data_IF_995481468570
#
_entry.id   IF_995481468570
#
_cell.length_a   1.000
_cell.length_b   1.000
_cell.length_c   1.000
_cell.angle_alpha   90.00
_cell.angle_beta   90.00
_cell.angle_gamma   90.00
#
_symmetry.space_group_name_H-M   'P 1'
#
loop_
_entity.id
_entity.type
_entity.pdbx_description
1 polymer ?
#
# COMPACT_ATOMS: atom_id res chain seq x y z
N UNK A 1 -11.80 -26.68 -2.83
CA UNK A 1 -11.70 -25.75 -4.42
C UNK A 1 -10.22 -25.57 -4.73
N UNK A 2 -9.37 -25.08 -5.52
CA UNK A 2 -8.11 -25.35 -5.76
C UNK A 2 -8.05 -23.62 -6.02
N UNK A 3 -7.55 -22.97 -5.41
CA UNK A 3 -7.50 -21.45 -5.00
C UNK A 3 -6.02 -20.98 -5.12
N UNK A 4 -5.85 -20.23 -5.96
CA UNK A 4 -4.60 -19.26 -6.64
C UNK A 4 -4.28 -18.43 -5.58
N UNK A 5 -2.81 -17.89 -5.24
CA UNK A 5 -2.83 -16.55 -4.48
C UNK A 5 -1.50 -16.02 -5.51
N UNK A 6 -2.01 -14.89 -5.87
CA UNK A 6 -1.00 -13.93 -6.21
C UNK A 6 -0.24 -12.91 -5.57
N UNK A 7 0.45 -12.97 -4.60
CA UNK A 7 0.82 -12.17 -3.60
C UNK A 7 1.88 -11.08 -4.19
N UNK A 8 1.96 -9.80 -3.87
CA UNK A 8 3.29 -8.63 -4.04
C UNK A 8 4.30 -8.93 -2.87
N UNK A 9 5.18 -9.63 -3.24
CA UNK A 9 6.14 -9.96 -1.96
C UNK A 9 7.69 -9.55 -2.26
N UNK A 10 7.32 -7.95 -3.12
CA UNK A 10 8.64 -7.04 -2.89
C UNK A 10 8.79 -6.38 -2.24
N UNK A 11 9.91 -6.24 -1.15
CA UNK A 11 9.88 -5.29 -0.03
C UNK A 11 9.84 -4.43 -0.10
N UNK A 12 10.47 -3.31 -1.71
CA UNK A 12 10.36 -2.03 -1.75
C UNK A 12 9.26 -1.69 -2.55
N UNK A 13 7.51 -2.48 -2.38
CA UNK A 13 6.28 -2.09 -2.45
C UNK A 13 5.65 -2.00 -1.18
N UNK A 14 6.58 -1.92 0.07
CA UNK A 14 6.40 -1.05 1.22
C UNK A 14 5.41 -2.26 2.20
N UNK A 15 3.98 -1.43 2.42
CA UNK A 15 2.33 -2.00 2.85
C UNK A 15 2.15 -2.70 2.23
N UNK A 16 2.07 -2.90 0.79
CA UNK A 16 1.33 -3.94 -0.29
C UNK A 16 2.07 -4.96 -0.06
N UNK A 17 3.23 -5.33 0.26
CA UNK A 17 4.37 -6.70 0.48
C UNK A 17 3.51 -7.04 2.02
N UNK A 18 3.53 -5.88 2.79
CA UNK A 18 2.99 -6.25 4.58
C UNK A 18 1.59 -7.18 4.26
N UNK A 19 0.45 -6.33 3.68
CA UNK A 19 -0.39 -6.82 3.41
C UNK A 19 -0.63 -8.11 2.46
N UNK A 20 0.16 -8.36 1.72
CA UNK A 20 0.21 -9.85 1.36
C UNK A 20 0.87 -10.77 1.83
N UNK A 21 1.66 -10.59 3.23
CA UNK A 21 2.19 -11.31 3.91
C UNK A 21 1.62 -11.80 5.14
N UNK A 22 0.55 -10.33 5.25
CA UNK A 22 -0.51 -10.81 6.37
C UNK A 22 -1.15 -11.97 5.70
N UNK A 23 -2.04 -11.48 4.67
CA UNK A 23 -2.82 -12.29 3.86
C UNK A 23 -2.19 -14.27 3.74
N UNK A 24 -1.49 -13.99 3.27
CA UNK A 24 -0.43 -15.35 3.19
C UNK A 24 -0.45 -16.21 4.29
N UNK A 25 -0.41 -15.58 5.34
CA UNK A 25 0.06 -15.92 7.27
C UNK A 25 -1.09 -16.54 7.61
N UNK A 26 -2.15 -15.88 7.40
CA UNK A 26 -3.78 -16.05 8.07
C UNK A 26 -4.15 -17.49 6.39
N UNK A 27 -4.23 -17.89 5.77
CA UNK A 27 -4.11 -18.67 4.63
C UNK A 27 -3.22 -20.07 5.00
N UNK A 28 -2.23 -19.90 5.41
CA UNK A 28 -1.17 -20.70 5.85
C UNK A 28 -1.48 -21.50 7.28
N UNK A 29 -1.90 -20.79 8.17
CA UNK A 29 -2.45 -21.28 9.30
C UNK A 29 -4.08 -22.20 9.19
N UNK A 30 -4.47 -21.57 8.28
CA UNK A 30 -5.63 -22.35 8.31
C UNK A 30 -5.60 -23.18 7.11
N UNK A 31 -4.46 -24.06 5.88
CA UNK A 31 -3.96 -24.43 5.47
C UNK A 31 -3.57 -25.79 6.53
N UNK A 32 -3.13 -25.49 7.70
CA UNK A 32 -2.66 -26.73 8.55
C UNK A 32 -3.56 -27.18 9.06
N UNK A 33 -4.59 -26.59 9.58
CA UNK A 33 -6.20 -27.40 10.04
C UNK A 33 -6.49 -27.93 9.00
N UNK A 34 -6.92 -29.19 8.89
CA UNK A 34 -8.22 -29.84 7.74
C UNK A 34 -8.86 -29.02 6.88
N UNK A 35 -8.21 -28.07 6.29
CA UNK A 35 -9.32 -27.24 4.93
C UNK A 35 -9.30 -28.34 4.11
N UNK A 36 -10.48 -27.94 3.52
CA UNK A 36 -10.98 -28.82 2.29
C UNK A 36 -10.38 -28.30 1.07
N UNK A 37 -9.79 -27.02 0.89
CA UNK A 37 -9.49 -26.18 0.21
C UNK A 37 -8.00 -26.57 -0.18
N UNK A 38 -7.67 -26.34 -1.66
CA UNK A 38 -5.89 -26.56 -1.68
C UNK A 38 -5.47 -25.00 -2.13
N UNK A 39 -4.34 -24.62 -1.62
CA UNK A 39 -4.07 -23.29 -1.75
C UNK A 39 -2.82 -23.28 -2.64
N UNK A 40 -2.67 -22.48 -3.90
CA UNK A 40 -1.67 -22.49 -5.01
C UNK A 40 -0.76 -20.99 -4.80
N UNK A 41 0.00 -20.89 -4.41
CA UNK A 41 0.95 -19.63 -4.20
C UNK A 41 1.92 -19.73 -5.69
N UNK A 42 1.47 -17.95 -5.85
CA UNK A 42 2.28 -18.36 -7.55
C UNK A 42 3.33 -17.32 -6.93
N UNK A 43 4.47 -17.72 -6.73
CA UNK A 43 5.63 -17.03 -6.46
C UNK A 43 6.70 -17.08 -6.65
N UNK A 44 7.97 -16.17 -6.68
CA UNK A 44 9.26 -17.08 -6.96
C UNK A 44 10.30 -18.04 -5.72
N UNK A 45 9.60 -17.38 -4.66
CA UNK A 45 10.14 -17.55 -3.47
C UNK A 45 9.08 -17.18 -2.44
N UNK A 46 8.85 -18.07 -1.22
CA UNK A 46 8.22 -17.56 -0.27
C UNK A 46 9.19 -17.37 1.48
N UNK A 47 8.53 -16.39 2.46
CA UNK A 47 9.53 -16.47 3.32
C UNK A 47 9.75 -17.61 4.29
N UNK A 48 10.71 -18.14 4.73
CA UNK A 48 10.89 -19.64 4.94
C UNK A 48 9.53 -19.87 5.97
N UNK A 49 9.41 -19.34 6.85
CA UNK A 49 8.11 -19.47 8.42
C UNK A 49 6.83 -19.94 7.00
N UNK A 50 6.79 -19.68 5.71
CA UNK A 50 6.20 -19.64 4.70
C UNK A 50 5.96 -21.24 3.78
N UNK A 51 6.78 -21.84 4.04
CA UNK A 51 7.65 -23.02 3.02
C UNK A 51 6.65 -24.08 3.86
N UNK A 52 6.04 -25.05 2.62
CA UNK A 52 5.34 -26.28 2.90
C UNK A 52 6.09 -27.27 3.59
N UNK A 53 4.94 -27.82 4.50
CA UNK A 53 5.74 -29.10 5.20
C UNK A 53 5.09 -30.53 4.06
N UNK A 54 5.06 -31.16 4.15
CA UNK A 54 4.65 -32.82 3.48
C UNK A 54 3.19 -32.96 3.32
N UNK A 55 2.43 -32.86 4.22
CA UNK A 55 1.26 -32.79 4.75
C UNK A 55 0.07 -31.82 4.29
N UNK A 56 0.29 -30.48 3.47
CA UNK A 56 -0.18 -29.58 4.09
C UNK A 56 -0.78 -28.99 2.09
N UNK A 57 -2.08 -28.82 1.87
CA UNK A 57 -3.19 -28.01 1.33
C UNK A 57 -1.95 -27.22 0.44
N UNK A 58 -0.94 -26.87 0.20
CA UNK A 58 -0.56 -25.42 0.23
C UNK A 58 0.93 -26.02 -0.43
N UNK A 59 0.39 -25.24 -2.35
CA UNK A 59 1.72 -25.14 -2.97
C UNK A 59 2.32 -24.54 -3.37
N UNK A 60 3.55 -24.52 -3.37
CA UNK A 60 4.39 -23.15 -4.55
C UNK A 60 4.32 -23.28 -5.78
N UNK A 61 4.00 -22.27 -6.74
CA UNK A 61 4.20 -22.38 -8.04
C UNK A 61 5.07 -21.66 -8.36
N UNK A 62 6.26 -22.18 -8.22
CA UNK A 62 7.81 -21.31 -8.46
C UNK A 62 8.00 -20.88 -10.00
N UNK A 63 7.43 -21.83 -10.96
CA UNK A 63 7.70 -21.35 -12.08
C UNK A 63 7.42 -19.81 -12.28
N UNK A 64 8.28 -19.28 -13.36
CA UNK A 64 7.61 -17.58 -13.74
C UNK A 64 6.32 -17.56 -14.76
N UNK A 65 5.65 -17.07 -13.78
CA UNK A 65 4.01 -16.48 -15.13
C UNK A 65 4.85 -16.49 -16.15
N UNK A 66 3.81 -16.31 -17.10
CA UNK A 66 3.82 -15.85 -18.60
C UNK A 66 4.69 -14.28 -18.91
N UNK A 67 5.76 -14.26 -19.44
CA UNK A 67 5.78 -12.38 -19.09
C UNK A 67 5.20 -12.30 -19.97
N UNK A 68 4.31 -10.23 -19.96
CA UNK A 68 3.39 -9.66 -20.55
C UNK A 68 4.69 -9.56 -21.70
N UNK A 69 3.91 -9.92 -23.36
CA UNK A 69 4.32 -9.44 -24.27
C UNK A 69 3.90 -7.68 -24.58
N UNK A 70 5.16 -6.90 -24.54
CA UNK A 70 4.80 -5.61 -24.40
C UNK A 70 4.91 -4.78 -26.11
N UNK A 71 3.62 -4.36 -25.08
CA UNK A 71 2.47 -3.58 -26.21
C UNK A 71 3.40 -3.35 -27.27
N UNK A 72 2.75 -3.06 -28.49
CA UNK A 72 3.78 -2.40 -29.71
C UNK A 72 4.27 -1.20 -29.82
N UNK A 73 3.52 -0.30 -28.89
CA UNK A 73 3.75 1.38 -28.36
C UNK A 73 5.23 0.88 -27.35
N UNK A 74 5.51 0.15 -26.35
CA UNK A 74 6.34 -0.34 -25.39
C UNK A 74 7.80 -0.54 -26.42
N UNK A 75 7.78 -1.62 -27.18
CA UNK A 75 8.41 -1.81 -28.87
C UNK A 75 8.83 -0.95 -29.04
N UNK A 76 8.33 0.22 -29.73
CA UNK A 76 8.79 1.72 -30.44
C UNK A 76 9.84 2.04 -29.37
N UNK A 77 9.42 1.91 -28.19
CA UNK A 77 9.89 3.03 -27.29
C UNK A 77 11.62 2.13 -27.06
N UNK A 78 11.47 0.67 -26.98
CA UNK A 78 12.80 0.26 -26.73
C UNK A 78 13.72 -0.24 -28.33
N UNK A 79 13.12 0.42 -29.68
CA UNK A 79 13.97 0.51 -30.70
C UNK A 79 14.24 1.65 -30.81
N UNK A 80 13.95 2.99 -30.46
CA UNK A 80 14.17 4.27 -30.43
C UNK A 80 15.24 4.97 -29.31
N UNK A 81 15.45 4.37 -28.62
CA UNK A 81 16.79 4.41 -28.13
C UNK A 81 16.90 5.63 -27.28
N UNK A 82 17.32 5.97 -25.56
CA UNK A 82 17.43 7.14 -24.77
C UNK A 82 18.64 7.59 -25.47
N UNK A 83 18.46 9.17 -26.26
CA UNK A 83 19.76 9.49 -27.53
C UNK A 83 19.17 11.22 -26.98
N UNK A 84 19.86 12.21 -27.50
CA UNK A 84 19.31 13.55 -27.21
C UNK A 84 18.84 13.70 -28.30
N UNK A 85 18.12 13.42 -28.99
CA UNK A 85 17.45 13.67 -30.40
C UNK A 85 16.10 13.00 -29.72
N UNK A 86 15.70 12.74 -28.90
CA UNK A 86 14.50 12.62 -28.27
C UNK A 86 13.66 13.67 -27.51
N UNK A 87 14.54 14.04 -26.85
CA UNK A 87 14.10 15.77 -26.30
C UNK A 87 13.27 16.97 -26.98
N UNK A 88 13.71 16.86 -28.20
CA UNK A 88 12.80 17.35 -29.77
C UNK A 88 11.27 17.00 -30.08
N UNK A 89 11.41 15.63 -29.60
CA UNK A 89 10.34 14.71 -30.32
C UNK A 89 9.38 15.01 -28.98
N UNK A 90 9.78 14.50 -27.95
CA UNK A 90 9.42 14.33 -26.55
C UNK A 90 8.26 16.17 -26.37
N UNK A 91 9.19 17.23 -26.58
CA UNK A 91 8.63 18.78 -26.65
C UNK A 91 7.58 18.72 -28.02
N UNK A 92 7.69 18.77 -28.98
CA UNK A 92 6.81 18.16 -30.38
C UNK A 92 5.73 17.51 -29.50
N UNK A 93 6.07 16.23 -29.31
CA UNK A 93 4.59 15.57 -28.67
C UNK A 93 4.07 16.39 -27.53
N UNK A 94 4.74 17.47 -26.70
CA UNK A 94 4.17 18.07 -25.81
C UNK A 94 3.21 19.08 -25.95
N UNK A 95 3.56 19.52 -27.29
CA UNK A 95 2.26 20.61 -27.77
C UNK A 95 1.39 20.19 -28.89
N UNK A 96 2.03 19.50 -29.38
CA UNK A 96 0.68 18.57 -29.84
C UNK A 96 -0.09 17.95 -29.01
N UNK A 97 0.36 17.36 -27.68
CA UNK A 97 -0.73 16.98 -26.44
C UNK A 97 -1.33 18.17 -26.14
N UNK A 98 -0.77 19.46 -25.91
CA UNK A 98 -1.53 20.19 -25.21
C UNK A 98 -2.81 20.96 -26.59
N UNK A 99 -2.20 21.13 -27.47
CA UNK A 99 -2.98 21.71 -28.84
C UNK A 99 -4.67 20.95 -28.78
N UNK A 100 -4.22 19.16 -28.91
CA UNK A 100 -5.38 18.29 -29.29
C UNK A 100 -6.01 18.38 -27.68
N UNK A 101 -6.11 19.07 -26.47
CA UNK A 101 -6.90 18.83 -25.29
C UNK A 101 -7.64 19.94 -25.64
N UNK A 102 -7.75 20.84 -26.04
CA UNK A 102 -9.13 22.03 -26.52
C UNK A 102 -9.96 21.75 -27.26
N UNK A 103 -10.86 21.27 -27.11
CA UNK A 103 -12.22 20.95 -28.25
C UNK A 103 -12.24 19.97 -27.96
N UNK A 104 -12.12 18.35 -27.75
CA UNK A 104 -13.57 17.48 -27.69
C UNK A 104 -13.42 16.74 -26.59
N UNK A 105 -15.28 16.37 -25.81
CA UNK A 105 -15.15 15.40 -25.00
C UNK A 105 -14.42 13.97 -25.56
N UNK A 106 -13.09 13.60 -24.97
CA UNK A 106 -12.92 12.39 -25.00
C UNK A 106 -14.26 11.18 -24.56
N UNK A 107 -14.43 10.71 -25.98
CA UNK A 107 -15.27 9.17 -25.56
C UNK A 107 -14.53 8.89 -24.90
N UNK A 108 -15.03 7.83 -23.91
CA UNK A 108 -14.57 6.95 -22.85
C UNK A 108 -14.94 6.03 -23.65
N UNK A 109 -13.88 5.34 -24.94
CA UNK A 109 -14.42 4.17 -25.27
C UNK A 109 -14.03 3.15 -24.12
N UNK A 110 -15.05 2.35 -23.74
CA UNK A 110 -14.83 1.33 -22.79
C UNK A 110 -13.47 0.58 -22.91
N UNK A 111 -12.15 0.67 -21.93
CA UNK A 111 -11.16 0.25 -22.52
C UNK A 111 -10.98 -1.15 -22.93
N UNK A 112 -10.59 -1.56 -24.33
CA UNK A 112 -10.67 -2.97 -24.25
C UNK A 112 -9.83 -3.64 -23.55
N UNK A 113 -10.48 -4.64 -23.02
CA UNK A 113 -9.41 -5.55 -21.96
C UNK A 113 -8.38 -6.68 -22.86
N UNK A 114 -7.29 -6.42 -22.30
CA UNK A 114 -6.03 -7.03 -22.78
C UNK A 114 -6.03 -8.71 -22.23
N UNK A 115 -6.93 -9.70 -22.89
CA UNK A 115 -7.49 -11.01 -22.73
C UNK A 115 -6.23 -11.54 -22.92
N UNK A 116 -5.46 -12.65 -21.64
CA UNK A 116 -4.13 -13.33 -21.21
C UNK A 116 -4.31 -14.32 -21.22
N UNK A 117 -4.63 -15.25 -22.89
CA UNK A 117 -4.43 -16.15 -22.64
C UNK A 117 -3.28 -17.27 -22.17
N UNK A 118 -2.46 -16.81 -22.50
CA UNK A 118 -0.73 -17.43 -22.16
C UNK A 118 -1.17 -17.82 -20.15
N UNK A 119 -1.23 -16.78 -19.70
CA UNK A 119 -1.55 -16.78 -18.54
C UNK A 119 -2.75 -17.37 -17.83
N UNK A 120 -3.74 -17.66 -18.58
CA UNK A 120 -4.89 -18.06 -17.93
C UNK A 120 -4.50 -19.92 -18.27
N UNK A 121 -4.08 -19.87 -19.27
CA UNK A 121 -3.36 -21.75 -19.51
C UNK A 121 -2.62 -21.82 -18.37
N UNK A 122 -1.31 -20.88 -18.01
CA UNK A 122 -0.71 -21.07 -16.88
C UNK A 122 -1.46 -21.51 -15.53
N UNK A 123 -2.19 -20.62 -15.66
CA UNK A 123 -3.42 -20.90 -14.11
C UNK A 123 -4.00 -22.23 -14.19
N UNK A 124 -4.61 -22.54 -15.15
CA UNK A 124 -5.02 -23.85 -15.76
C UNK A 124 -4.58 -25.15 -15.68
N UNK A 125 -3.10 -25.22 -15.71
CA UNK A 125 -2.57 -26.39 -15.16
C UNK A 125 -2.10 -26.33 -13.98
N UNK A 126 -2.60 -25.90 -12.94
CA UNK A 126 -2.52 -25.68 -11.84
C UNK A 126 -3.92 -26.05 -11.55
N UNK A 127 -5.01 -26.20 -11.78
CA UNK A 127 -6.19 -26.55 -11.54
C UNK A 127 -7.10 -25.43 -11.04
N UNK A 128 -6.30 -24.15 -10.80
CA UNK A 128 -7.02 -23.00 -10.06
C UNK A 128 -8.55 -22.43 -10.61
N UNK A 129 -9.11 -22.37 -9.49
CA UNK A 129 -10.59 -22.20 -9.82
C UNK A 129 -10.73 -21.27 -9.45
N UNK A 130 -10.45 -20.05 -8.53
CA UNK A 130 -10.56 -18.95 -7.68
C UNK A 130 -9.37 -18.53 -7.57
N UNK A 131 -9.11 -17.20 -8.19
CA UNK A 131 -7.83 -16.15 -7.96
C UNK A 131 -7.99 -14.89 -6.58
N UNK A 132 -6.72 -15.36 -5.57
CA UNK A 132 -6.85 -13.86 -4.89
C UNK A 132 -5.60 -13.22 -4.79
N UNK A 133 -6.11 -12.12 -5.04
CA UNK A 133 -5.04 -11.18 -5.33
C UNK A 133 -5.01 -9.81 -4.24
N UNK A 134 -3.99 -10.22 -3.43
CA UNK A 134 -3.62 -8.97 -1.84
C UNK A 134 -3.47 -7.90 -2.89
N UNK A 135 -3.10 -7.14 -3.89
CA UNK A 135 -2.73 -6.06 -4.70
C UNK A 135 -3.54 -5.99 -5.93
N UNK A 136 -3.89 -4.99 -6.23
CA UNK A 136 -4.34 -4.64 -7.77
C UNK A 136 -3.95 -5.10 -8.49
N UNK A 137 -3.92 -5.82 -9.72
CA UNK A 137 -3.48 -6.27 -10.47
C UNK A 137 -4.29 -6.37 -12.14
N UNK A 138 -3.42 -5.64 -13.58
CA UNK A 138 -4.47 -5.84 -14.12
C UNK A 138 -4.59 -7.37 -15.01
N UNK A 139 -3.44 -8.37 -14.83
CA UNK A 139 -4.00 -10.12 -14.24
C UNK A 139 -5.03 -10.67 -14.27
N UNK A 140 -5.84 -9.49 -12.93
CA UNK A 140 -6.40 -10.43 -11.90
C UNK A 140 -8.35 -10.72 -12.93
N UNK A 141 -8.22 -9.61 -14.12
CA UNK A 141 -9.00 -9.91 -14.97
C UNK A 141 -8.81 -9.80 -16.38
N UNK A 142 -7.70 -10.07 -16.62
CA UNK A 142 -7.56 -10.46 -17.91
C UNK A 142 -7.16 -11.50 -18.44
N UNK A 143 -7.44 -12.45 -16.97
CA UNK A 143 -7.20 -13.99 -17.63
C UNK A 143 -8.88 -14.71 -17.37
N UNK A 144 -9.80 -13.67 -17.19
CA UNK A 144 -11.07 -14.33 -17.19
C UNK A 144 -11.87 -15.12 -16.07
N UNK A 145 -10.25 -15.88 -15.07
CA UNK A 145 -10.87 -16.56 -13.98
C UNK A 145 -11.46 -15.65 -13.22
N UNK A 146 -12.32 -16.17 -12.39
CA UNK A 146 -12.93 -15.84 -10.56
C UNK A 146 -12.25 -15.43 -9.48
N UNK A 147 -11.83 -14.03 -9.30
CA UNK A 147 -11.32 -13.49 -8.22
C UNK A 147 -11.49 -12.74 -7.23
N UNK A 148 -11.22 -12.52 -6.45
CA UNK A 148 -10.73 -11.61 -5.09
C UNK A 148 -9.53 -10.56 -5.32
N UNK A 149 -10.05 -9.38 -5.18
CA UNK A 149 -9.15 -8.41 -5.50
C UNK A 149 -9.08 -7.31 -4.22
N UNK A 150 -7.83 -6.60 -3.68
CA UNK A 150 -8.07 -5.86 -3.04
C UNK A 150 -7.26 -4.50 -3.43
N UNK A 151 -8.23 -3.47 -3.00
CA UNK A 151 -8.09 -1.91 -3.18
C UNK A 151 -7.69 -1.73 -2.57
N UNK A 152 -6.64 -1.15 -2.03
CA UNK A 152 -6.41 -0.04 -0.77
C UNK A 152 -6.33 1.33 -0.93
N UNK A 153 -6.46 1.60 -2.26
CA UNK A 153 -6.27 2.88 -2.69
C UNK A 153 -7.07 3.71 -4.11
N UNK A 154 -7.35 4.83 -3.89
CA UNK A 154 -8.12 5.37 -5.02
C UNK A 154 -7.92 7.14 -4.98
N UNK A 155 -6.23 7.35 -4.91
CA UNK A 155 -5.88 8.47 -5.03
C UNK A 155 -5.49 9.37 -6.10
N UNK A 156 -5.84 8.64 -7.46
CA UNK A 156 -6.01 9.14 -8.93
C UNK A 156 -7.47 9.49 -9.04
N UNK A 157 -8.16 9.23 -8.36
CA UNK A 157 -10.22 9.67 -7.99
C UNK A 157 -10.15 11.05 -7.36
N UNK A 158 -9.22 10.80 -6.20
CA UNK A 158 -9.95 11.76 -4.91
C UNK A 158 -8.46 13.23 -4.69
N UNK A 159 -7.64 13.08 -5.79
CA UNK A 159 -6.02 13.83 -5.64
C UNK A 159 -5.52 13.74 -6.67
N UNK A 160 -6.33 14.08 -7.84
CA UNK A 160 -5.60 13.56 -9.69
C UNK A 160 -4.31 14.80 -9.13
N UNK A 161 -4.44 16.09 -8.44
CA UNK A 161 -3.26 16.68 -8.42
C UNK A 161 -2.06 16.49 -8.12
N UNK A 162 -1.58 15.07 -7.54
CA UNK A 162 -0.55 15.04 -7.34
C UNK A 162 0.14 14.03 -8.34
N UNK A 163 1.29 13.92 -8.89
CA UNK A 163 2.07 13.77 -10.10
C UNK A 163 2.22 12.24 -10.00
N UNK A 164 2.38 11.52 -8.49
CA UNK A 164 2.47 9.97 -8.77
C UNK A 164 1.44 9.29 -9.15
N UNK A 165 0.32 10.07 -9.46
CA UNK A 165 -1.09 9.43 -9.90
C UNK A 165 -1.70 10.04 -10.89
N UNK A 166 -0.87 11.18 -11.45
CA UNK A 166 -1.82 11.94 -12.53
C UNK A 166 -0.61 11.91 -14.11
N UNK A 167 0.82 11.90 -13.44
CA UNK A 167 1.76 12.40 -15.02
C UNK A 167 1.86 10.58 -15.33
N UNK A 168 2.56 11.10 -16.97
CA UNK A 168 2.72 10.02 -17.46
C UNK A 168 2.26 8.84 -18.00
N UNK A 169 0.87 9.18 -18.06
CA UNK A 169 -0.50 7.89 -18.28
C UNK A 169 -0.77 7.46 -17.07
N UNK A 170 -0.69 7.54 -15.78
CA UNK A 170 -0.70 6.88 -14.28
C UNK A 170 -2.43 7.22 -14.11
N UNK A 171 -2.70 8.04 -14.66
CA UNK A 171 -3.97 7.97 -14.15
C UNK A 171 -4.99 7.14 -14.77
N UNK A 172 -4.43 7.29 -16.69
CA UNK A 172 -5.36 6.40 -17.42
C UNK A 172 -4.88 4.72 -17.06
N UNK A 173 -3.67 4.19 -16.55
CA UNK A 173 -2.95 3.11 -16.17
C UNK A 173 -4.17 2.99 -15.21
N UNK A 174 -4.06 3.32 -14.26
CA UNK A 174 -5.14 3.36 -12.58
C UNK A 174 -6.17 3.77 -12.99
N UNK A 175 -7.00 4.08 -13.84
CA UNK A 175 -8.43 3.91 -14.63
C UNK A 175 -8.61 2.23 -14.93
N UNK A 176 -7.85 2.35 -16.03
CA UNK A 176 -8.05 0.64 -16.66
C UNK A 176 -7.66 -0.72 -15.43
N UNK A 177 -6.89 -0.34 -15.02
CA UNK A 177 -6.89 -1.14 -13.45
C UNK A 177 -8.12 -0.76 -12.51
N UNK A 178 -8.74 -0.31 -11.78
CA UNK A 178 -9.38 -0.13 -10.85
C UNK A 178 -10.46 -0.44 -11.71
N UNK A 179 -10.94 0.74 -12.85
CA UNK A 179 -12.57 0.42 -13.43
C UNK A 179 -12.82 -1.21 -13.74
N UNK A 180 -11.85 -1.69 -14.54
CA UNK A 180 -12.18 -3.26 -14.90
C UNK A 180 -12.05 -4.02 -14.03
N UNK A 181 -10.67 -4.00 -12.78
CA UNK A 181 -10.94 -5.11 -11.66
C UNK A 181 -12.07 -4.59 -10.70
N UNK A 182 -12.32 -3.67 -10.60
CA UNK A 182 -13.91 -3.63 -9.72
C UNK A 182 -14.87 -4.19 -10.24
N UNK A 183 -15.10 -3.67 -11.54
CA UNK A 183 -16.61 -4.54 -12.53
C UNK A 183 -15.93 -6.15 -12.41
N UNK A 184 -15.35 -6.53 -12.70
CA UNK A 184 -15.14 -8.06 -13.38
C UNK A 184 -14.88 -8.94 -11.85
N UNK A 185 -14.42 -8.45 -11.10
CA UNK A 185 -14.48 -9.21 -9.64
C UNK A 185 -15.41 -10.12 -9.07
N UNK A 186 -15.37 -11.17 -8.32
CA UNK A 186 -16.28 -12.04 -7.71
C UNK A 186 -16.58 -11.24 -6.34
N UNK A 187 -15.52 -10.63 -5.88
CA UNK A 187 -15.59 -9.72 -4.64
C UNK A 187 -14.33 -9.22 -4.22
N UNK A 188 -14.62 -7.71 -4.06
CA UNK A 188 -13.64 -6.70 -3.71
C UNK A 188 -13.15 -6.73 -1.73
N UNK A 189 -11.82 -6.20 -1.55
CA UNK A 189 -11.41 -5.76 -0.46
C UNK A 189 -11.13 -4.27 -0.11
N UNK A 190 -11.86 -3.86 0.68
CA UNK A 190 -11.81 -2.29 1.03
C UNK A 190 -10.41 -2.69 2.43
N UNK A 191 -10.10 -1.64 2.32
CA UNK A 191 -8.83 -1.93 4.02
C UNK A 191 -10.14 -0.89 5.40
N UNK A 192 -10.86 -0.25 4.83
CA UNK A 192 -11.78 0.92 5.97
C UNK A 192 -13.03 0.72 5.28
N UNK A 193 -14.07 1.35 6.14
CA UNK A 193 -15.52 1.70 5.50
C UNK A 193 -15.68 3.13 4.64
N UNK A 194 -14.20 3.89 5.06
CA UNK A 194 -14.11 4.76 3.77
C UNK A 194 -13.64 4.54 2.61
N UNK A 195 -12.84 3.53 2.41
CA UNK A 195 -12.12 2.80 1.43
C UNK A 195 -13.01 1.76 0.65
N UNK A 196 -14.18 1.43 1.52
CA UNK A 196 -15.48 0.65 0.74
C UNK A 196 -16.54 1.99 0.18
N UNK A 197 -16.69 3.24 0.68
CA UNK A 197 -17.24 4.04 -0.19
C UNK A 197 -17.06 4.65 -0.95
N UNK A 198 -15.64 5.09 -1.10
CA UNK A 198 -14.92 5.24 -2.28
C UNK A 198 -14.62 4.64 -3.66
N UNK A 199 -14.85 3.25 -3.23
CA UNK A 199 -14.57 2.34 -4.19
C UNK A 199 -16.33 2.13 -5.08
N UNK A 200 -17.51 2.34 -3.77
CA UNK A 200 -18.90 2.45 -4.70
C UNK A 200 -19.21 3.70 -5.61
N UNK A 201 -18.89 4.71 -4.52
CA UNK A 201 -19.18 6.29 -5.14
C UNK A 201 -18.22 6.31 -6.72
N UNK A 202 -16.82 5.55 -6.97
CA UNK A 202 -16.40 5.84 -7.68
C UNK A 202 -16.88 4.68 -9.45
N UNK A 203 -17.26 3.55 -8.32
CA UNK A 203 -17.21 2.33 -9.48
C UNK A 203 -18.72 2.09 -9.33
N UNK A 204 -19.67 2.29 -8.71
CA UNK A 204 -20.75 1.68 -8.58
C UNK A 204 -21.72 1.81 -9.45
N UNK A 205 -21.91 3.25 -10.35
CA UNK A 205 -22.09 3.03 -11.61
C UNK A 205 -21.48 2.04 -12.99
N UNK A 206 -20.38 1.35 -12.82
CA UNK A 206 -19.86 0.19 -13.35
C UNK A 206 -20.60 -1.30 -12.94
N UNK A 207 -21.47 -1.03 -11.92
CA UNK A 207 -22.00 -2.74 -11.77
C UNK A 207 -21.27 -3.15 -10.33
N UNK A 208 -20.55 -2.11 -9.84
CA UNK A 208 -20.26 -2.47 -8.01
C UNK A 208 -21.06 -2.05 -7.12
N UNK A 209 -21.83 -3.46 -6.43
CA UNK A 209 -22.83 -3.42 -5.31
C UNK A 209 -22.15 -3.18 -4.47
N UNK A 210 -22.74 -3.13 -3.10
CA UNK A 210 -22.56 -2.85 -1.72
C UNK A 210 -21.81 -4.25 -1.68
N UNK A 211 -22.84 -5.53 -1.65
CA UNK A 211 -22.61 -6.61 -1.57
C UNK A 211 -21.51 -7.36 -1.78
N UNK A 212 -20.73 -6.45 -3.09
CA UNK A 212 -19.64 -7.03 -3.51
C UNK A 212 -18.33 -6.72 -2.92
N UNK A 213 -18.22 -5.25 -1.68
CA UNK A 213 -17.07 -5.13 -1.41
C UNK A 213 -16.90 -5.12 0.34
N UNK A 214 -16.40 -6.02 0.77
CA UNK A 214 -16.11 -6.44 1.87
C UNK A 214 -14.79 -5.57 2.40
N UNK A 215 -15.20 -5.21 3.94
CA UNK A 215 -13.73 -4.70 4.75
C UNK A 215 -12.74 -6.00 5.39
N UNK A 216 -11.52 -5.60 5.12
CA UNK A 216 -10.99 -6.46 5.63
C UNK A 216 -9.90 -5.36 5.93
N UNK A 217 -9.24 -5.02 7.02
CA UNK A 217 -8.29 -3.81 7.62
C UNK A 217 -6.94 -4.45 7.39
N UNK A 218 -6.26 -3.36 7.68
CA UNK A 218 -4.71 -4.13 7.64
C UNK A 218 -4.36 -4.23 9.36
N UNK A 219 -3.33 -5.69 9.09
CA UNK A 219 -2.57 -5.54 10.62
C UNK A 219 -1.05 -4.81 10.57
N UNK A 220 -0.96 -4.90 11.77
CA UNK A 220 0.33 -4.38 11.72
C UNK A 220 1.54 -4.73 11.05
N UNK A 221 2.42 -4.87 10.52
CA UNK A 221 3.75 -5.62 9.92
C UNK A 221 3.68 -6.90 10.37
N UNK A 222 4.11 -7.99 9.87
CA UNK A 222 3.88 -9.10 10.38
C UNK A 222 5.84 -9.42 10.97
N UNK A 223 6.77 -8.48 10.45
CA UNK A 223 8.32 -8.29 11.25
C UNK A 223 8.25 -7.59 12.48
N UNK A 224 7.02 -7.28 13.37
CA UNK A 224 6.74 -6.19 14.15
C UNK A 224 6.79 -7.21 15.77
N UNK A 225 6.84 -8.64 15.44
CA UNK A 225 6.91 -10.31 16.44
C UNK A 225 7.76 -10.15 17.27
N UNK A 226 8.06 -9.19 18.44
CA UNK A 226 8.99 -9.66 19.42
C UNK A 226 9.34 -8.26 20.40
N UNK A 227 9.76 -8.83 21.74
CA UNK A 227 10.55 -7.47 21.98
C UNK A 227 11.84 -7.61 21.61
N UNK A 228 11.95 -6.04 21.77
CA UNK A 228 13.53 -5.85 20.87
C UNK A 228 14.21 -5.39 21.90
N UNK A 229 16.03 -6.06 22.16
CA UNK A 229 16.87 -6.47 23.30
C UNK A 229 16.95 -4.66 23.64
N UNK A 230 17.57 -4.23 24.22
CA UNK A 230 18.28 -3.07 25.05
C UNK A 230 20.05 -2.59 24.11
N UNK A 231 20.02 -3.99 23.78
CA UNK A 231 21.66 -4.00 22.70
C UNK A 231 21.26 -3.81 21.43
N UNK A 232 20.10 -4.26 20.74
CA UNK A 232 19.78 -4.47 19.82
C UNK A 232 19.11 -3.04 19.28
N UNK A 233 18.79 -2.08 20.34
CA UNK A 233 18.65 -0.12 19.50
C UNK A 233 19.38 0.39 20.34
N UNK A 234 20.71 -0.40 21.04
CA UNK A 234 22.09 0.58 20.97
C UNK A 234 22.47 0.28 19.64
N UNK A 235 22.84 -0.81 19.13
CA UNK A 235 23.49 -1.30 17.29
C UNK A 235 22.56 -0.17 16.95
N UNK A 236 21.41 -0.31 17.04
CA UNK A 236 20.67 0.47 15.86
C UNK A 236 20.87 1.65 16.20
N UNK A 237 20.80 2.07 17.11
CA UNK A 237 21.30 4.04 17.68
C UNK A 237 22.61 4.36 16.78
N UNK A 238 23.67 3.50 17.11
CA UNK A 238 25.13 3.63 16.84
C UNK A 238 25.30 3.84 15.36
N UNK A 239 24.61 2.39 14.42
CA UNK A 239 24.92 1.90 13.32
C UNK A 239 24.08 3.47 12.51
N UNK A 240 23.23 3.95 12.96
CA UNK A 240 22.69 5.22 12.21
C UNK A 240 23.04 6.63 12.73
N UNK A 241 23.82 6.42 14.01
CA UNK A 241 24.33 7.78 14.48
C UNK A 241 22.77 8.58 14.75
N UNK A 242 22.06 8.22 15.52
CA UNK A 242 20.93 8.47 15.61
C UNK A 242 20.45 9.75 17.01
N UNK A 243 19.76 10.94 17.12
CA UNK A 243 19.90 11.65 18.15
C UNK A 243 19.32 11.21 19.27
N UNK A 244 19.81 11.64 20.74
CA UNK A 244 19.07 11.10 21.68
C UNK A 244 17.58 11.06 21.80
N UNK A 245 17.00 11.96 21.51
CA UNK A 245 15.31 11.85 21.04
C UNK A 245 14.94 12.69 19.75
N UNK A 246 14.21 11.91 19.02
CA UNK A 246 13.89 12.36 17.80
C UNK A 246 12.36 11.98 17.67
N UNK A 247 11.93 12.48 16.64
CA UNK A 247 10.55 11.74 16.19
C UNK A 247 10.81 11.23 14.82
N UNK A 248 10.06 10.15 14.46
CA UNK A 248 10.41 9.44 13.18
C UNK A 248 9.49 9.59 12.59
N UNK A 249 9.41 9.58 10.89
CA UNK A 249 8.77 9.35 9.82
C UNK A 249 9.25 7.92 8.95
N UNK A 250 9.00 7.15 8.76
CA UNK A 250 9.44 5.63 7.98
C UNK A 250 8.34 5.95 6.72
N UNK A 251 8.46 6.56 5.74
CA UNK A 251 8.22 6.85 4.28
C UNK A 251 8.88 7.01 3.19
N UNK A 252 8.72 6.63 1.91
CA UNK A 252 9.05 7.10 0.51
C UNK A 252 8.62 8.34 0.40
N UNK A 253 9.65 9.35 -0.35
CA UNK A 253 9.45 10.58 -0.82
C UNK A 253 8.29 10.82 -1.83
N UNK A 254 7.29 10.10 -1.33
CA UNK A 254 5.93 10.77 -2.39
C UNK A 254 5.62 11.83 -1.77
N UNK A 255 5.43 12.78 -3.06
CA UNK A 255 4.99 14.42 -2.80
C UNK A 255 3.64 14.12 -1.66
N UNK A 256 2.98 13.08 -1.90
CA UNK A 256 1.39 13.18 -1.46
C UNK A 256 2.09 12.96 0.78
N UNK A 257 3.59 12.44 0.86
CA UNK A 257 3.71 12.00 2.41
C UNK A 257 4.18 13.34 3.00
N UNK A 258 4.16 14.70 2.27
CA UNK A 258 4.58 15.91 2.94
C UNK A 258 5.87 16.54 3.69
N UNK A 259 6.86 15.68 3.22
CA UNK A 259 7.86 15.89 4.11
C UNK A 259 8.44 17.06 4.04
N UNK A 260 7.89 18.10 3.38
CA UNK A 260 8.34 19.24 3.34
C UNK A 260 7.58 20.19 4.42
N UNK A 261 6.19 19.91 4.95
CA UNK A 261 5.54 20.51 5.80
C UNK A 261 6.69 20.26 7.11
N UNK A 262 7.12 19.21 7.54
CA UNK A 262 7.50 18.89 8.65
C UNK A 262 8.16 20.18 8.53
N UNK A 263 9.31 19.83 7.33
CA UNK A 263 10.31 20.79 7.65
C UNK A 263 10.31 22.24 8.40
N UNK A 264 9.45 22.85 7.19
CA UNK A 264 8.74 24.16 7.48
C UNK A 264 8.07 24.20 9.15
N UNK A 265 7.56 23.33 9.77
CA UNK A 265 6.70 23.06 10.91
C UNK A 265 8.30 23.16 12.03
N UNK A 266 9.11 22.67 11.99
CA UNK A 266 10.73 21.94 12.61
C UNK A 266 11.32 23.86 12.64
N UNK A 267 11.34 24.23 11.50
CA UNK A 267 11.61 26.04 11.00
C UNK A 267 11.13 26.92 12.07
N UNK A 268 9.57 26.48 12.57
CA UNK A 268 8.60 27.56 13.15
C UNK A 268 9.10 27.00 14.20
N UNK A 269 8.90 26.19 14.73
CA UNK A 269 9.77 25.76 16.08
C UNK A 269 10.61 26.08 16.48
N UNK A 270 11.61 26.21 15.82
CA UNK A 270 13.46 26.40 16.11
C UNK A 270 12.94 28.29 16.20
N UNK A 271 12.52 29.15 15.32
CA UNK A 271 12.26 30.47 15.11
C UNK A 271 11.28 30.78 16.43
N UNK A 272 9.93 30.22 17.10
CA UNK A 272 9.12 31.07 17.49
C UNK A 272 9.31 30.49 19.05
N UNK A 273 9.89 29.18 19.41
CA UNK A 273 10.13 28.42 20.86
C UNK A 273 11.54 28.49 21.01
N UNK A 274 12.52 28.40 19.70
CA UNK A 274 13.47 28.77 20.59
C UNK A 274 13.90 26.67 20.58
N UNK A 275 12.93 25.57 20.35
CA UNK A 275 12.98 24.45 20.49
C UNK A 275 13.49 23.40 19.48
N UNK A 276 14.49 23.15 19.96
CA UNK A 276 15.15 22.12 18.57
C UNK A 276 14.47 20.70 18.70
N UNK A 277 13.99 20.02 17.95
CA UNK A 277 13.43 18.85 17.64
C UNK A 277 14.02 18.28 16.38
N UNK A 278 14.50 16.94 16.76
CA UNK A 278 15.01 15.88 15.41
C UNK A 278 14.15 15.39 15.27
N UNK A 279 14.42 15.13 14.00
CA UNK A 279 13.69 13.98 13.26
C UNK A 279 14.02 13.43 12.56
N UNK A 280 13.79 12.01 11.96
CA UNK A 280 14.67 10.47 11.61
C UNK A 280 13.75 10.37 10.33
N UNK A 281 14.48 10.66 9.16
CA UNK A 281 13.38 10.26 7.47
C UNK A 281 14.35 8.99 8.01
N UNK A 282 13.32 7.66 6.93
CA UNK A 282 13.58 6.70 6.18
C UNK A 282 12.73 6.33 5.23
N UNK A 283 13.50 6.11 4.21
CA UNK A 283 12.63 5.39 3.29
C UNK A 283 13.16 5.70 1.31
N UNK A 284 12.62 5.06 0.89
CA UNK A 284 13.32 5.32 -0.72
C UNK A 284 13.10 6.65 -0.78
N UNK A 285 14.14 7.57 -2.09
CA UNK A 285 13.47 8.58 -2.68
C UNK A 285 13.85 8.57 -4.34
N UNK A 286 14.10 7.07 -4.72
CA UNK A 286 14.73 6.26 -6.28
C UNK A 286 13.44 6.76 -6.79
N UNK A 287 13.60 7.74 -8.08
CA UNK A 287 13.19 7.59 -9.47
C UNK A 287 12.23 9.57 -9.13
N UNK A 288 11.79 9.45 -10.60
CA UNK A 288 12.29 10.90 -10.70
C UNK A 288 11.16 11.89 -9.88
N UNK A 289 9.95 11.65 -9.67
CA UNK A 289 8.70 11.86 -9.05
C UNK A 289 9.73 12.28 -7.38
N UNK A 290 9.87 10.72 -6.92
CA UNK A 290 10.66 10.98 -5.38
C UNK A 290 11.66 11.31 -5.26
N UNK A 291 13.19 11.37 -6.07
CA UNK A 291 14.19 12.52 -6.27
C UNK A 291 13.62 13.68 -5.89
N UNK A 292 12.99 14.54 -7.17
CA UNK A 292 12.40 15.71 -6.86
C UNK A 292 12.21 16.11 -5.36
N UNK A 293 11.09 15.52 -4.58
CA UNK A 293 10.19 15.56 -3.65
C UNK A 293 11.48 15.88 -2.51
N UNK A 294 12.55 14.66 -2.14
CA UNK A 294 13.12 14.55 -1.46
C UNK A 294 14.34 15.74 -1.61
N UNK A 295 14.52 16.42 -3.19
CA UNK A 295 15.81 17.49 -3.16
C UNK A 295 15.07 18.77 -3.10
N UNK A 296 13.60 18.80 -2.96
CA UNK A 296 12.84 20.10 -2.80
C UNK A 296 13.26 20.32 -0.96
N UNK A 297 12.85 19.14 -0.02
CA UNK A 297 13.07 18.85 1.14
C UNK A 297 13.91 18.55 1.65
N UNK A 298 15.31 18.80 1.49
CA UNK A 298 16.95 18.89 1.20
C UNK A 298 16.93 20.25 1.20
N UNK A 299 16.41 20.85 0.46
CA UNK A 299 16.92 22.66 -0.07
C UNK A 299 16.36 23.07 1.32
N UNK A 300 15.01 22.91 1.28
CA UNK A 300 14.30 23.72 2.54
C UNK A 300 14.75 23.36 3.75
N UNK A 301 15.69 22.77 3.96
CA UNK A 301 15.94 21.89 5.55
C UNK A 301 17.21 22.72 5.15
N UNK A 302 18.06 23.19 4.71
CA UNK A 302 19.16 24.04 4.78
C UNK A 302 18.81 25.42 4.22
N UNK A 303 17.75 25.73 3.79
CA UNK A 303 17.17 27.49 3.85
C UNK A 303 16.85 27.46 5.27
N UNK A 304 16.10 26.40 5.92
CA UNK A 304 15.73 26.98 7.13
C UNK A 304 17.01 26.87 8.78
N UNK A 305 18.13 25.97 8.11
CA UNK A 305 19.51 25.97 8.98
C UNK A 305 18.61 24.56 9.39
N UNK A 306 17.88 23.27 9.37
CA UNK A 306 17.88 22.55 10.20
C UNK A 306 18.72 21.28 9.76
N UNK A 307 20.19 21.59 9.30
CA UNK A 307 20.73 20.37 9.23
C UNK A 307 21.34 19.65 10.46
N UNK A 308 21.07 19.71 11.67
CA UNK A 308 21.48 19.26 12.83
C UNK A 308 20.25 18.50 13.51
N UNK A 309 18.63 19.04 12.80
CA UNK A 309 17.89 18.18 13.38
C UNK A 309 17.10 17.52 12.41
N UNK A 310 17.52 17.44 11.48
CA UNK A 310 17.02 16.47 10.63
C UNK A 310 17.98 15.55 9.54
N UNK A 311 18.07 13.95 10.13
CA UNK A 311 18.49 13.14 9.80
C UNK A 311 18.02 12.48 8.71
N UNK A 312 18.37 11.89 7.84
CA UNK A 312 18.24 11.09 6.40
C UNK A 312 18.77 9.88 6.56
N UNK A 313 18.29 8.37 6.75
CA UNK A 313 19.24 7.45 6.79
C UNK A 313 19.05 6.29 6.09
N UNK A 314 18.16 6.65 4.89
CA UNK A 314 18.09 5.54 4.04
C UNK A 314 16.85 5.00 4.18
N UNK A 315 17.11 3.68 3.46
CA UNK A 315 16.21 2.47 3.47
C UNK A 315 17.17 1.69 4.88
N UNK A 316 15.73 1.17 5.38
CA UNK A 316 16.10 0.42 6.76
C UNK A 316 15.59 -0.87 6.59
N UNK A 317 16.14 -1.71 6.77
CA UNK A 317 15.71 -3.49 6.70
C UNK A 317 14.70 -3.26 7.78
N UNK A 318 13.91 -4.24 7.84
CA UNK A 318 12.71 -4.51 8.42
C UNK A 318 12.78 -4.89 9.74
N UNK A 319 13.86 -5.56 10.36
CA UNK A 319 14.47 -5.87 11.70
C UNK A 319 14.95 -4.70 12.26
N UNK A 320 15.42 -4.03 11.97
CA UNK A 320 15.97 -2.50 12.10
C UNK A 320 14.54 -1.46 12.72
N UNK A 321 14.05 -1.58 11.97
CA UNK A 321 12.46 -0.65 11.72
C UNK A 321 11.62 -0.50 13.59
N UNK A 322 11.81 -1.87 14.41
CA UNK A 322 11.03 -1.92 15.24
C UNK A 322 11.72 -1.14 16.88
N UNK A 323 13.02 -0.99 16.35
CA UNK A 323 14.33 -0.22 17.43
C UNK A 323 13.93 1.47 17.28
N UNK A 324 13.79 1.38 15.86
CA UNK A 324 13.67 3.19 15.07
C UNK A 324 12.22 3.49 16.05
N UNK A 325 11.24 2.72 15.75
CA UNK A 325 9.90 3.12 17.00
C UNK A 325 9.78 3.51 18.13
N UNK A 326 10.50 2.22 18.58
CA UNK A 326 10.81 2.24 20.24
C UNK A 326 11.55 2.99 20.59
N UNK A 327 12.26 3.74 20.08
CA UNK A 327 13.27 4.89 20.79
C UNK A 327 12.66 6.20 20.29
N UNK A 328 11.82 6.39 19.48
CA UNK A 328 11.07 7.62 18.84
C UNK A 328 9.96 8.38 20.22
N UNK A 329 10.10 9.32 19.90
CA UNK A 329 9.50 10.22 21.07
C UNK A 329 7.73 9.90 20.10
N UNK A 330 7.86 10.25 19.00
CA UNK A 330 5.94 9.74 18.32
C UNK A 330 7.01 9.78 17.02
N UNK A 331 6.08 9.18 16.30
CA UNK A 331 5.80 8.92 14.32
C UNK A 331 4.92 10.32 14.24
N UNK A 332 5.68 11.14 13.79
CA UNK A 332 5.42 12.05 12.93
C UNK A 332 5.10 11.89 11.12
N UNK A 333 3.67 11.85 10.88
CA UNK A 333 2.87 11.06 9.62
C UNK A 333 2.20 12.11 8.84
N UNK A 334 2.15 13.43 8.36
CA UNK A 334 1.24 13.92 8.20
C UNK A 334 0.74 14.38 6.48
N UNK A 335 0.83 13.18 6.44
CA UNK A 335 0.58 12.77 4.74
C UNK A 335 -0.71 13.39 4.57
N UNK A 336 -1.08 13.52 3.19
CA UNK A 336 -2.38 14.11 2.27
C UNK A 336 -3.44 13.43 2.18
N UNK A 337 -2.59 11.99 2.47
CA UNK A 337 -3.68 10.53 1.28
C UNK A 337 -3.15 9.28 2.32
N UNK A 338 -4.23 8.23 2.43
CA UNK A 338 -4.49 7.27 2.91
C UNK A 338 -5.25 6.84 3.50
N UNK A 339 -6.15 6.20 3.08
CA UNK A 339 -7.64 5.48 4.00
C UNK A 339 -7.18 4.96 5.32
N UNK A 340 -6.00 4.09 5.05
CA UNK A 340 -5.50 3.87 6.38
C UNK A 340 -3.79 3.77 5.84
N UNK A 341 -3.11 3.71 7.20
CA UNK A 341 -1.82 3.61 7.44
C UNK A 341 -1.13 2.35 8.15
N UNK A 342 -0.26 1.39 8.08
CA UNK A 342 0.40 1.35 8.11
C UNK A 342 1.48 0.93 9.41
N UNK A 343 2.17 1.96 8.92
CA UNK A 343 3.00 2.76 10.27
C UNK A 343 2.12 3.22 11.31
N UNK A 344 1.17 3.62 11.50
CA UNK A 344 0.42 3.81 12.50
C UNK A 344 -0.08 2.47 14.10
N UNK A 345 -0.45 1.44 12.79
CA UNK A 345 -0.38 0.33 13.72
C UNK A 345 0.93 -0.29 14.17
N UNK A 346 2.32 -0.04 13.28
CA UNK A 346 3.60 -0.04 14.03
C UNK A 346 3.93 0.78 14.87
N UNK A 347 3.38 1.94 14.93
CA UNK A 347 3.97 2.76 15.99
C UNK A 347 3.26 2.56 17.46
N UNK A 348 1.95 1.72 17.20
CA UNK A 348 1.15 1.52 18.91
C UNK A 348 1.84 0.16 19.13
N UNK A 349 2.12 -0.59 17.81
CA UNK A 349 2.87 -1.91 18.09
C UNK A 349 4.25 -2.24 19.52
N UNK A 350 4.96 -0.80 19.06
CA UNK A 350 6.07 -0.40 20.00
C UNK A 350 6.09 0.83 20.78
N UNK A 351 5.09 0.93 21.57
CA UNK A 351 4.74 2.20 22.23
C UNK A 351 4.94 3.44 21.85
N UNK A 352 4.86 3.53 20.51
CA UNK A 352 5.12 4.73 19.84
C UNK A 352 4.19 6.03 19.55
N UNK A 353 3.97 7.24 20.37
CA UNK A 353 2.56 8.31 20.23
C UNK A 353 2.75 8.51 18.42
N UNK A 354 1.74 8.77 18.04
CA UNK A 354 1.34 9.02 16.66
C UNK A 354 0.70 10.64 16.73
N UNK A 355 1.16 11.07 15.46
CA UNK A 355 1.12 11.85 15.07
C UNK A 355 0.49 12.20 13.80
N UNK A 356 -1.10 12.14 13.51
CA UNK A 356 -0.85 12.18 11.65
C UNK A 356 -1.84 13.16 11.22
N UNK A 357 -2.42 13.17 10.07
CA UNK A 357 -3.38 14.20 9.62
C UNK A 357 -4.83 13.71 10.01
N UNK A 358 -5.84 14.39 10.42
CA UNK A 358 -6.93 14.90 10.50
C UNK A 358 -7.16 14.96 9.08
N UNK A 359 -7.89 13.46 8.23
CA UNK A 359 -8.56 13.37 7.17
C UNK A 359 -9.28 11.98 7.37
N UNK A 360 -10.41 11.87 6.35
CA UNK A 360 -11.49 11.30 6.33
C UNK A 360 -10.92 9.77 7.11
N UNK A 361 -10.08 9.28 6.07
CA UNK A 361 -10.26 7.60 6.16
C UNK A 361 -9.32 7.47 7.86
N UNK A 362 -8.25 7.97 8.10
CA UNK A 362 -7.23 8.33 9.26
C UNK A 362 -8.14 8.70 10.44
N UNK A 363 -9.01 9.93 10.23
CA UNK A 363 -9.98 9.48 11.44
C UNK A 363 -10.71 8.07 12.01
N UNK A 364 -10.80 7.31 11.17
CA UNK A 364 -11.84 6.03 11.26
C UNK A 364 -10.36 5.00 12.28
N UNK A 365 -9.15 4.98 11.40
CA UNK A 365 -8.48 4.31 11.78
C UNK A 365 -7.78 5.26 13.16
N UNK A 366 -7.40 5.94 13.06
CA UNK A 366 -6.30 6.94 14.78
C UNK A 366 -7.81 6.95 16.10
N UNK A 367 -9.29 7.91 15.50
CA UNK A 367 -9.54 7.75 16.90
C UNK A 367 -9.24 8.99 17.56
N UNK A 368 -9.14 8.51 18.94
CA UNK A 368 -8.54 8.69 19.79
C UNK A 368 -7.29 8.71 20.18
N UNK A 369 -6.63 7.68 19.80
CA UNK A 369 -4.91 6.97 19.74
C UNK A 369 -4.07 8.19 18.87
N UNK A 370 -3.98 9.01 18.12
CA UNK A 370 -3.28 10.06 17.99
C UNK A 370 -3.60 11.10 18.01
N UNK A 371 -2.55 12.43 17.95
CA UNK A 371 -2.64 14.14 17.48
C UNK A 371 -3.02 14.19 16.11
N UNK A 372 -4.09 14.42 15.99
CA UNK A 372 -4.70 14.71 14.60
C UNK A 372 -4.37 16.29 14.04
N UNK A 373 -3.78 16.49 13.09
CA UNK A 373 -3.29 17.48 12.25
C UNK A 373 -3.90 17.64 10.81
N UNK A 374 -4.16 19.46 10.85
CA UNK A 374 -4.37 19.46 9.25
C UNK A 374 -3.21 19.43 8.58
N UNK A 375 -2.87 18.24 7.56
CA UNK A 375 -1.72 18.16 7.01
C UNK A 375 -0.61 19.52 6.10
N UNK A 376 -2.35 20.38 6.19
CA UNK A 376 -1.86 21.89 4.92
C UNK A 376 -1.54 22.97 5.73
N UNK A 377 -1.75 22.83 6.82
CA UNK A 377 -1.60 23.96 8.13
C UNK A 377 0.02 23.77 8.97
N UNK A 378 1.16 24.36 8.74
CA UNK A 378 2.29 24.31 8.97
C UNK A 378 2.28 24.44 10.79
N UNK A 379 1.35 24.93 10.81
CA UNK A 379 1.05 25.80 12.33
C UNK A 379 0.76 24.81 13.07
N UNK A 380 -0.47 24.26 12.55
CA UNK A 380 -0.94 23.31 13.02
C UNK A 380 -0.37 22.02 13.59
N UNK A 381 0.91 21.66 12.38
CA UNK A 381 1.57 20.28 12.57
C UNK A 381 2.80 21.15 13.67
N UNK A 382 3.13 21.99 14.05
CA UNK A 382 4.03 22.65 14.70
C UNK A 382 3.80 22.36 16.27
N UNK A 383 2.37 23.07 16.30
CA UNK A 383 1.76 22.74 17.35
C UNK A 383 1.68 21.46 17.61
N UNK A 384 1.11 20.22 16.74
CA UNK A 384 1.10 19.03 17.79
C UNK A 384 2.48 18.39 17.94
N UNK A 385 3.35 18.91 16.97
CA UNK A 385 5.12 17.88 17.10
C UNK A 385 5.33 18.79 18.48
N UNK A 386 4.78 20.23 19.44
CA UNK A 386 5.60 20.59 20.38
C UNK A 386 5.10 20.13 21.39
N UNK A 387 3.51 19.88 21.35
CA UNK A 387 3.09 19.00 22.10
C UNK A 387 3.47 17.43 22.40
N UNK A 388 3.71 16.92 21.55
CA UNK A 388 4.00 15.69 21.80
C UNK A 388 5.66 15.86 22.10
N UNK A 389 6.36 16.32 21.74
CA UNK A 389 8.18 16.95 21.86
C UNK A 389 8.19 17.18 23.56
N UNK A 390 7.20 17.68 24.32
CA UNK A 390 7.03 18.41 25.35
C UNK A 390 6.16 18.16 26.82
N UNK A 391 4.90 17.28 25.97
CA UNK A 391 4.10 16.77 26.93
C UNK A 391 3.97 14.91 27.47
N UNK A 392 4.68 14.93 28.57
CA UNK A 392 4.88 13.20 28.62
C UNK A 392 3.73 12.49 29.02
N UNK A 393 2.45 13.31 29.43
CA UNK A 393 2.03 12.56 30.16
C UNK A 393 0.59 12.44 28.60
N UNK A 394 0.63 13.23 27.81
CA UNK A 394 0.04 13.05 26.55
C UNK A 394 0.64 11.71 26.05
N UNK A 395 1.58 11.49 25.79
CA UNK A 395 2.60 10.74 24.83
C UNK A 395 1.92 9.01 25.92
N UNK A 396 1.95 9.03 27.18
CA UNK A 396 1.43 7.67 27.83
C UNK A 396 -0.19 7.27 27.08
N UNK A 397 -0.92 8.67 27.26
CA UNK A 397 -2.65 8.42 27.17
C UNK A 397 -2.47 8.13 25.58
N UNK A 398 -1.90 8.91 24.46
CA UNK A 398 -1.97 8.07 23.17
C UNK A 398 -1.37 6.72 23.42
N UNK A 399 -0.49 6.16 23.50
CA UNK A 399 0.22 4.56 23.57
C UNK A 399 -0.80 4.00 23.93
N UNK A 400 -1.46 4.10 25.45
CA UNK A 400 -2.46 3.57 26.01
C UNK A 400 -3.97 3.06 25.22
N UNK A 401 -3.97 4.78 24.03
CA UNK A 401 -5.60 4.41 23.60
C UNK A 401 -4.88 3.65 21.98
N UNK A 402 -3.41 3.36 22.11
CA UNK A 402 -2.86 2.92 20.64
C UNK A 402 -3.18 1.55 21.03
N UNK A 403 -2.47 0.76 22.42
CA UNK A 403 -3.18 -0.52 22.53
C UNK A 403 -4.39 -1.08 22.45
N UNK A 404 -5.32 -0.28 23.03
CA UNK A 404 -6.66 -0.53 22.96
C UNK A 404 -7.35 -0.70 21.33
N UNK A 405 -6.28 0.36 20.44
CA UNK A 405 -7.17 -0.01 18.91
C UNK A 405 -6.61 -0.94 18.55
N UNK A 406 -5.14 -1.73 18.73
CA UNK A 406 -4.79 -3.07 18.13
C UNK A 406 -5.22 -4.25 19.03
N UNK A 407 -5.24 -4.13 20.13
CA UNK A 407 -6.24 -5.05 20.75
C UNK A 407 -7.44 -5.30 20.22
N UNK A 408 -8.54 -4.69 20.09
CA UNK A 408 -10.11 -4.44 19.10
C UNK A 408 -9.96 -5.11 17.59
N UNK A 409 -8.57 -5.47 16.79
CA UNK A 409 -8.61 -6.37 16.08
C UNK A 409 -7.37 -6.97 15.98
N UNK A 410 -7.48 -8.24 16.01
CA UNK A 410 -6.38 -9.41 15.91
C UNK A 410 -5.99 -10.36 14.87
N UNK A 411 -4.89 -10.53 14.76
CA UNK A 411 -4.48 -11.88 13.60
C UNK A 411 -5.74 -12.58 13.34
N UNK A 412 -6.34 -13.36 14.19
CA UNK A 412 -7.08 -14.03 14.12
C UNK A 412 -8.82 -13.45 13.46
N UNK A 413 -8.89 -12.01 14.05
CA UNK A 413 -10.39 -11.50 13.55
C UNK A 413 -10.19 -11.38 11.98
N UNK A 414 -8.54 -11.32 11.83
CA UNK A 414 -8.49 -11.05 10.32
C UNK A 414 -8.38 -12.37 9.21
N UNK A 415 -7.88 -13.38 9.87
CA UNK A 415 -8.22 -14.59 9.25
C UNK A 415 -9.33 -15.35 9.38
N UNK A 416 -10.35 -14.74 10.42
CA UNK A 416 -11.73 -15.53 10.39
C UNK A 416 -12.30 -14.59 9.61
N UNK A 417 -12.18 -13.21 9.07
CA UNK A 417 -12.97 -12.66 7.91
C UNK A 417 -12.48 -12.82 7.13
N UNK A 418 -11.20 -12.63 6.77
CA UNK A 418 -10.69 -13.27 5.16
C UNK A 418 -11.22 -14.67 5.14
N UNK A 419 -11.38 -15.96 5.94
CA UNK A 419 -12.20 -17.21 5.36
C UNK A 419 -13.51 -17.04 4.97
N UNK A 420 -13.99 -16.15 6.02
CA UNK A 420 -15.82 -15.79 5.61
C UNK A 420 -15.84 -15.42 3.99
N UNK A 421 -14.83 -14.58 4.03
CA UNK A 421 -14.75 -13.17 2.76
C UNK A 421 -14.68 -14.74 1.43
N UNK A 422 -13.80 -15.83 1.74
CA UNK A 422 -13.66 -17.00 0.93
C UNK A 422 -14.21 -17.47 0.76
N UNK A 423 -15.36 -17.78 1.93
CA UNK A 423 -16.33 -18.61 1.70
C UNK A 423 -17.48 -18.40 0.25
N UNK A 424 -17.61 -17.45 0.33
CA UNK A 424 -18.77 -16.42 0.10
C UNK A 424 -18.48 -16.40 -1.43
N UNK A 425 -17.46 -15.98 -1.35
CA UNK A 425 -16.37 -16.05 -3.04
C UNK A 425 -16.88 -17.58 -3.32
N UNK A 426 -16.51 -18.27 -2.87
CA UNK A 426 -17.07 -19.90 -3.42
C UNK A 426 -17.95 -20.38 -3.73
N UNK A 427 -19.16 -19.84 -2.91
CA UNK A 427 -20.22 -19.63 -3.07
C UNK A 427 -21.04 -19.37 -4.10
N UNK A 428 -20.23 -17.75 -4.45
CA UNK A 428 -20.53 -17.42 -5.45
C UNK A 428 -20.12 -17.63 -7.14
N UNK A 429 -18.66 -18.17 -6.96
CA UNK A 429 -18.38 -18.81 -8.21
C UNK A 429 -19.42 -20.22 -8.91
N UNK A 430 -19.52 -21.27 -7.61
CA UNK A 430 -20.40 -22.31 -7.74
C UNK A 430 -21.76 -21.93 -8.13
N UNK A 431 -22.87 -20.79 -7.91
CA UNK A 431 -23.73 -20.80 -8.31
C UNK A 431 -23.52 -20.30 -10.02
N UNK A 432 -22.81 -19.08 -10.36
CA UNK A 432 -21.88 -18.60 -12.05
C UNK A 432 -22.04 -20.28 -12.68
N UNK A 433 -21.27 -21.01 -11.96
CA UNK A 433 -20.86 -22.23 -12.76
C UNK A 433 -22.35 -23.24 -13.13
N UNK A 434 -23.39 -23.48 -11.74
CA UNK A 434 -24.40 -23.65 -11.97
C UNK A 434 -25.44 -23.35 -13.29
N UNK A 435 -25.31 -21.95 -13.15
CA UNK A 435 -26.81 -21.19 -13.79
C UNK A 435 -25.69 -21.25 -15.90
N UNK A 436 -24.37 -21.51 -15.80
CA UNK A 436 -24.34 -21.68 -17.28
C UNK A 436 -24.31 -22.72 -17.99
N UNK A 437 -25.62 -23.23 -19.05
CA UNK A 437 -26.38 -24.12 -19.57
C UNK A 437 -24.93 -24.42 -20.88
N UNK A 438 -24.76 -25.45 -20.70
CA UNK A 438 -23.62 -26.21 -21.37
C UNK A 438 -22.27 -26.53 -21.32
N UNK A 439 -21.81 -26.35 -19.97
CA UNK A 439 -20.77 -27.52 -19.60
C UNK A 439 -20.21 -28.58 -19.13
N UNK A 440 -21.60 -29.40 -19.23
CA UNK A 440 -21.64 -31.11 -18.97
C UNK A 440 -22.26 -32.29 -20.34
N UNK A 441 -21.49 -31.39 -21.32
CA UNK A 441 -22.38 -32.37 -22.48
C UNK A 441 -20.99 -32.99 -24.02
N UNK A 442 -20.09 -32.29 -22.78
CA UNK A 442 -18.41 -32.54 -24.00
C UNK A 442 -17.39 -33.88 -23.30
N UNK A 443 -17.99 -34.74 -22.07
CA UNK A 443 -17.10 -35.98 -21.82
C UNK A 443 -18.09 -36.97 -22.06
N UNK A 444 -17.85 -37.65 -23.30
CA UNK A 444 -18.66 -39.02 -23.63
C UNK A 444 -17.28 -39.27 -24.59
#
# INVERSE_FOLDING_TARGET
>A
MRIGIFPNLNPFAGGVCQYSLAFLRALYEQAKTSCKDEFIIYASKLPHYLESSEHMNWTLASAEPPQRRPLLRERLRCVIGEGPHVDGLRWIRRQLYQRFRQGAPVKVCPYAINVRDDLTGWFHQWGTELMLYPAPIPDSFETGLPYVMAIHDLQHRLQPEFPEVSVDGQWESREYLFRNGTRYATLLLADSEVGKEDILNFYGCYGVTEDKVKVLPFLPATYLAGEISATERERVRCKYSLPERYLFYPAQFWPHKNHGRIVQALGLLKRNFNTKVSIVFCGSHSGSIRENAFNQTMILRSELNLENEIHYIGYVPDEEMAALYSDAVALTMPTFFGPTNIPVLEAWAFDCPVLTSDIRGIREQAGDAAVLVDPRSVEALADGIYRLWTDECLRRALTNAGHRRLSSYTAKDFADRLMAILEEAKERVTKIKATRPGAAANQR
#
